data_IF_943156273220
#
_entry.id   IF_943156273220
#
_cell.length_a   1.000
_cell.length_b   1.000
_cell.length_c   1.000
_cell.angle_alpha   90.00
_cell.angle_beta   90.00
_cell.angle_gamma   90.00
#
_symmetry.space_group_name_H-M   'P 1'
#
loop_
_entity.id
_entity.type
_entity.pdbx_description
1 polymer ?
#
# COMPACT_ATOMS: atom_id res chain seq x y z
N UNK A 1 6.07 -13.13 -29.25
CA UNK A 1 5.96 -13.77 -27.61
C UNK A 1 7.35 -13.32 -26.94
N UNK A 2 7.07 -12.16 -26.44
CA UNK A 2 8.40 -11.36 -25.85
C UNK A 2 8.09 -11.96 -24.37
N UNK A 3 8.93 -12.15 -24.11
CA UNK A 3 8.83 -12.60 -21.89
C UNK A 3 9.38 -11.08 -21.87
N UNK A 4 8.41 -10.40 -20.59
CA UNK A 4 8.87 -9.23 -20.28
C UNK A 4 9.51 -9.75 -18.96
N UNK A 5 11.23 -9.80 -18.83
CA UNK A 5 12.08 -9.71 -17.71
C UNK A 5 11.91 -8.10 -17.12
N UNK A 6 11.52 -8.10 -16.05
CA UNK A 6 11.18 -7.25 -14.84
C UNK A 6 12.95 -7.26 -14.65
N UNK A 7 14.10 -6.20 -14.44
CA UNK A 7 15.05 -6.26 -13.68
C UNK A 7 14.89 -5.23 -12.41
N UNK A 8 14.96 -5.68 -11.10
CA UNK A 8 14.40 -4.66 -10.28
C UNK A 8 15.87 -4.00 -9.92
N UNK A 9 15.80 -2.54 -10.13
CA UNK A 9 16.33 -1.51 -9.94
C UNK A 9 16.47 -1.22 -8.49
N UNK A 10 17.53 -1.62 -7.06
CA UNK A 10 17.40 -1.10 -5.74
C UNK A 10 17.28 0.51 -5.50
N UNK A 11 16.14 1.02 -4.87
CA UNK A 11 16.10 2.52 -4.80
C UNK A 11 15.64 3.40 -5.29
N UNK A 12 15.09 2.92 -5.99
CA UNK A 12 13.95 4.19 -7.04
C UNK A 12 12.54 3.37 -7.42
N UNK A 13 11.49 3.96 -6.88
CA UNK A 13 10.24 2.82 -7.57
C UNK A 13 10.20 2.40 -8.35
N UNK A 14 10.06 1.22 -8.80
CA UNK A 14 10.02 0.70 -9.56
C UNK A 14 9.22 0.95 -10.97
N UNK A 15 10.50 1.54 -11.77
CA UNK A 15 9.83 2.05 -13.14
C UNK A 15 9.34 1.07 -13.91
N UNK A 16 8.64 0.53 -14.04
CA UNK A 16 8.10 -0.89 -14.85
C UNK A 16 7.95 -0.12 -16.23
N UNK A 17 9.01 -0.30 -16.94
CA UNK A 17 8.77 0.13 -18.48
C UNK A 17 8.08 -0.94 -19.54
N UNK A 18 6.65 -0.54 -20.19
CA UNK A 18 6.28 -1.16 -20.92
C UNK A 18 6.76 -0.96 -22.09
N UNK A 19 7.27 -2.08 -23.08
CA UNK A 19 7.66 -1.89 -23.98
C UNK A 19 6.55 -1.90 -25.07
N UNK A 20 5.89 -1.07 -26.11
CA UNK A 20 5.00 -1.01 -27.15
C UNK A 20 5.35 -0.98 -28.32
N UNK A 21 5.31 -1.97 -28.98
CA UNK A 21 5.64 -1.81 -30.67
C UNK A 21 5.08 -1.57 -31.19
N UNK A 22 5.17 -0.26 -31.77
CA UNK A 22 4.31 1.21 -32.63
C UNK A 22 5.34 0.86 -34.20
N UNK A 23 5.01 0.18 -35.14
CA UNK A 23 6.09 -0.12 -36.54
C UNK A 23 6.75 -0.58 -36.21
N UNK A 24 7.95 -0.18 -36.87
CA UNK A 24 9.27 -0.21 -36.19
C UNK A 24 10.55 0.17 -35.40
N UNK A 25 9.48 0.61 -34.66
CA UNK A 25 9.82 1.62 -33.37
C UNK A 25 9.37 1.15 -31.81
N UNK A 26 10.38 1.07 -31.02
CA UNK A 26 9.96 0.42 -29.61
C UNK A 26 9.83 1.67 -28.19
N UNK A 27 8.48 2.18 -28.82
CA UNK A 27 8.11 3.33 -27.88
C UNK A 27 8.23 3.10 -26.25
N UNK A 28 9.10 3.44 -25.53
CA UNK A 28 9.45 3.45 -24.01
C UNK A 28 7.84 4.58 -23.53
N UNK A 29 6.45 3.94 -23.29
CA UNK A 29 5.66 4.10 -22.65
C UNK A 29 5.78 4.37 -21.21
N UNK A 30 5.86 5.18 -20.48
CA UNK A 30 5.58 5.38 -19.15
C UNK A 30 4.25 5.32 -18.90
N UNK A 31 4.00 3.73 -18.41
CA UNK A 31 2.74 3.28 -18.02
C UNK A 31 2.23 4.41 -17.31
N UNK A 32 0.92 4.58 -17.55
CA UNK A 32 0.40 5.51 -16.53
C UNK A 32 -0.09 4.66 -14.85
N UNK A 33 1.42 4.26 -14.27
CA UNK A 33 1.59 3.52 -13.02
C UNK A 33 1.53 4.50 -11.77
N UNK A 34 1.66 5.69 -12.44
CA UNK A 34 2.08 7.23 -11.59
C UNK A 34 1.20 8.52 -11.21
N UNK A 35 -0.36 7.75 -10.93
CA UNK A 35 -1.15 8.74 -10.38
C UNK A 35 -0.15 9.12 -8.77
N UNK A 36 0.32 10.16 -8.29
CA UNK A 36 0.87 9.89 -6.83
C UNK A 36 0.27 9.26 -5.97
N UNK A 37 0.87 8.03 -5.48
CA UNK A 37 0.49 7.41 -4.07
C UNK A 37 -0.17 7.97 -3.20
N UNK A 38 -1.22 7.76 -2.74
CA UNK A 38 -1.76 8.23 -1.20
C UNK A 38 -2.93 9.32 -1.85
N UNK A 39 -2.73 9.25 -3.12
CA UNK A 39 -4.19 10.55 -3.22
C UNK A 39 -5.74 9.56 -3.52
N UNK A 40 -5.76 9.88 -2.45
CA UNK A 40 -7.78 9.18 -2.46
C UNK A 40 -8.83 10.19 -3.10
N UNK A 41 -10.08 8.81 -3.93
CA UNK A 41 -11.18 9.33 -4.33
C UNK A 41 -12.44 8.87 -3.44
N UNK A 42 -13.19 9.99 -3.13
CA UNK A 42 -14.29 9.73 -2.28
C UNK A 42 -15.16 8.98 -3.14
N UNK A 43 -16.17 7.96 -2.77
CA UNK A 43 -16.98 7.52 -3.83
C UNK A 43 -18.45 7.99 -2.69
N UNK A 44 -19.39 8.39 -3.53
CA UNK A 44 -20.64 8.89 -2.83
C UNK A 44 -21.67 8.10 -2.13
N UNK A 45 -21.68 6.85 -3.03
CA UNK A 45 -22.75 5.74 -2.83
C UNK A 45 -22.33 4.85 -1.34
N UNK A 46 -20.99 4.08 -2.13
CA UNK A 46 -20.77 3.84 -0.85
C UNK A 46 -19.90 4.11 0.37
N UNK A 47 -20.18 5.55 0.56
CA UNK A 47 -19.28 6.45 1.50
C UNK A 47 -17.41 6.10 1.99
N UNK A 48 -17.26 5.33 1.12
CA UNK A 48 -15.81 4.84 0.90
C UNK A 48 -14.52 6.20 0.59
N UNK A 49 -13.56 6.12 0.30
CA UNK A 49 -12.19 6.39 -0.09
C UNK A 49 -11.38 4.93 -0.99
N UNK A 50 -11.22 5.28 -2.15
CA UNK A 50 -10.35 4.62 -2.80
C UNK A 50 -9.10 5.35 -3.37
N UNK A 51 -7.81 4.83 -2.43
CA UNK A 51 -6.76 5.19 -2.92
C UNK A 51 -5.95 5.18 -4.18
N UNK A 52 -5.00 5.76 -4.88
CA UNK A 52 -4.58 5.98 -6.18
C UNK A 52 -3.73 4.40 -6.32
N UNK A 53 -3.02 3.94 -5.24
CA UNK A 53 -2.59 2.33 -5.45
C UNK A 53 -3.85 1.41 -5.57
N UNK A 54 -4.62 1.71 -5.35
CA UNK A 54 -5.97 0.72 -5.20
C UNK A 54 -6.73 0.28 -3.84
N UNK A 55 -6.38 0.50 -2.66
CA UNK A 55 -6.83 0.26 -1.94
C UNK A 55 -8.14 1.09 -1.57
N UNK A 56 -9.04 0.45 -0.75
CA UNK A 56 -10.29 1.07 -0.70
C UNK A 56 -10.56 1.27 1.02
N UNK A 57 -10.95 2.09 1.58
CA UNK A 57 -11.03 2.52 2.65
C UNK A 57 -12.75 2.80 3.24
N UNK A 58 -13.46 1.81 3.72
CA UNK A 58 -14.47 1.87 4.00
C UNK A 58 -15.63 2.58 5.04
N UNK A 59 -16.64 2.78 5.44
CA UNK A 59 -16.96 2.98 6.51
C UNK A 59 -16.58 2.28 7.79
N UNK A 60 -17.11 2.12 9.43
CA UNK A 60 -16.47 1.57 10.37
C UNK A 60 -15.26 1.72 11.12
N UNK A 61 -15.38 0.94 12.17
CA UNK A 61 -14.22 0.83 13.05
C UNK A 61 -14.60 2.23 14.14
N UNK A 62 -14.23 2.34 15.34
CA UNK A 62 -14.32 3.15 16.44
C UNK A 62 -13.74 4.53 15.78
N UNK A 63 -13.68 4.69 14.52
CA UNK A 63 -12.54 6.32 14.37
C UNK A 63 -13.84 6.47 13.15
N UNK A 64 -14.96 6.10 12.98
CA UNK A 64 -15.65 6.16 12.22
C UNK A 64 -15.58 5.93 10.34
N UNK A 65 -14.30 5.67 10.31
CA UNK A 65 -14.09 5.10 9.08
C UNK A 65 -12.68 4.62 9.19
N UNK A 66 -12.17 4.12 8.10
CA UNK A 66 -11.01 3.05 7.84
C UNK A 66 -9.40 4.08 7.33
N UNK A 67 -9.61 5.26 7.23
CA UNK A 67 -8.72 6.22 6.43
C UNK A 67 -8.33 6.49 8.05
N UNK A 68 -9.09 7.26 8.75
CA UNK A 68 -9.02 7.43 10.29
C UNK A 68 -8.25 6.89 10.93
N UNK A 69 -9.22 5.46 10.92
CA UNK A 69 -8.40 4.28 11.25
C UNK A 69 -6.73 3.58 11.49
N UNK A 70 -6.16 3.69 9.99
CA UNK A 70 -5.42 3.50 9.86
C UNK A 70 -4.14 4.85 10.29
N UNK A 71 -4.89 6.31 9.76
CA UNK A 71 -3.77 7.26 10.37
C UNK A 71 -3.69 7.21 11.81
N UNK A 72 -4.13 6.51 12.29
CA UNK A 72 -4.34 6.67 13.80
C UNK A 72 -2.67 5.92 14.24
N UNK A 73 -2.17 4.81 13.48
CA UNK A 73 -1.43 4.10 13.60
C UNK A 73 0.09 4.92 13.51
N UNK A 74 -0.13 6.43 13.14
CA UNK A 74 0.98 7.25 13.33
C UNK A 74 1.27 7.88 14.60
N UNK A 75 -0.01 7.33 15.49
CA UNK A 75 0.71 7.94 17.11
C UNK A 75 0.72 7.12 17.83
N UNK A 76 1.10 7.79 18.89
CA UNK A 76 1.02 5.99 20.13
C UNK A 76 0.20 6.56 20.88
N UNK A 77 -0.40 4.63 21.44
CA UNK A 77 -1.59 4.91 22.09
C UNK A 77 -1.39 4.27 23.29
N UNK A 78 -1.45 4.71 24.66
CA UNK A 78 -0.61 4.28 25.78
C UNK A 78 -1.55 3.16 26.59
N UNK A 79 -2.87 3.01 26.32
CA UNK A 79 -3.76 2.49 26.43
C UNK A 79 -4.01 1.09 25.62
N UNK A 80 -2.84 0.89 24.73
CA UNK A 80 -2.67 -0.52 23.88
C UNK A 80 -0.94 -1.00 23.94
N UNK A 81 -1.09 -1.78 24.78
CA UNK A 81 0.22 -2.27 24.90
C UNK A 81 1.01 -3.13 23.79
N UNK A 82 0.20 -3.40 22.65
CA UNK A 82 0.66 -4.18 21.57
C UNK A 82 0.81 -3.55 20.81
N UNK A 83 0.85 -1.71 20.91
CA UNK A 83 0.67 -1.18 19.21
C UNK A 83 1.83 -0.14 18.90
N UNK A 84 2.06 -0.85 17.39
CA UNK A 84 3.39 -0.46 16.67
C UNK A 84 3.04 0.94 16.28
N UNK A 85 3.99 1.73 15.74
CA UNK A 85 3.94 2.78 15.32
C UNK A 85 4.30 3.33 14.36
N UNK A 86 3.56 4.13 13.29
CA UNK A 86 4.65 4.13 12.03
C UNK A 86 5.45 5.49 12.32
N UNK A 87 6.97 4.99 11.44
CA UNK A 87 7.38 6.48 11.88
C UNK A 87 7.66 8.07 10.86
N UNK A 88 6.74 7.71 10.65
CA UNK A 88 6.51 8.93 9.01
C UNK A 88 5.02 9.69 9.05
N UNK A 89 4.94 10.96 8.87
CA UNK A 89 4.11 12.33 8.99
C UNK A 89 2.60 11.29 8.15
N UNK A 90 1.44 11.38 9.13
CA UNK A 90 0.36 10.95 8.77
C UNK A 90 -0.13 11.43 7.14
N UNK A 91 0.14 12.84 6.26
CA UNK A 91 0.00 12.89 5.37
C UNK A 91 1.06 12.05 4.09
N UNK A 92 1.67 11.49 4.62
CA UNK A 92 2.71 10.11 3.86
C UNK A 92 2.45 8.73 3.86
N UNK A 93 1.30 8.40 4.93
CA UNK A 93 1.01 7.42 5.60
C UNK A 93 0.37 6.62 4.16
N UNK A 94 -0.52 7.22 3.86
CA UNK A 94 -1.33 6.40 2.24
C UNK A 94 -0.79 6.20 0.98
N UNK A 95 0.59 7.01 0.80
CA UNK A 95 1.20 6.99 -0.08
C UNK A 95 2.68 5.47 0.35
N UNK A 96 2.58 5.33 1.38
CA UNK A 96 3.59 4.53 2.16
C UNK A 96 2.26 2.99 1.81
N UNK A 97 1.37 2.95 2.47
CA UNK A 97 0.12 1.60 2.09
C UNK A 97 0.06 1.13 0.82
N UNK A 98 -0.05 2.47 -0.11
CA UNK A 98 0.30 2.14 -1.82
C UNK A 98 1.16 1.34 -2.35
N UNK A 99 2.71 1.94 -1.75
CA UNK A 99 3.51 1.07 -1.73
C UNK A 99 3.78 -0.11 -1.25
N UNK A 100 3.59 -0.79 -0.47
CA UNK A 100 3.10 -1.59 0.12
C UNK A 100 1.93 -2.93 -0.48
N UNK A 101 1.17 -2.21 -1.15
CA UNK A 101 0.18 -2.87 -1.91
C UNK A 101 0.95 -3.26 -3.11
N UNK A 102 1.52 -2.18 -4.03
CA UNK A 102 2.46 -2.64 -5.18
C UNK A 102 3.01 -3.87 -4.81
N UNK A 103 3.50 -4.01 -3.91
CA UNK A 103 5.04 -4.81 -3.46
C UNK A 103 4.12 -6.35 -3.19
N UNK A 104 2.99 -6.24 -2.79
CA UNK A 104 2.28 -7.54 -1.86
C UNK A 104 2.31 -8.73 -2.83
N UNK A 105 2.79 -8.62 -4.51
CA UNK A 105 3.12 -9.81 -5.50
C UNK A 105 1.53 -10.58 -4.94
N UNK A 106 1.58 -11.26 -6.33
CA UNK A 106 0.76 -12.65 -5.98
C UNK A 106 0.75 -13.95 -5.30
N UNK A 107 1.99 -13.94 -4.37
CA UNK A 107 2.10 -14.94 -3.71
C UNK A 107 1.45 -14.91 -2.42
N UNK A 108 0.50 -14.14 -2.30
CA UNK A 108 -0.38 -13.52 -0.77
C UNK A 108 -1.61 -14.70 -1.04
N UNK A 109 -1.59 -16.14 -0.10
CA UNK A 109 -2.72 -16.49 -0.30
C UNK A 109 -3.81 -15.72 -0.46
N UNK A 110 -5.01 -16.29 -2.06
CA UNK A 110 -6.14 -15.15 -1.94
C UNK A 110 -7.11 -14.92 -0.59
N UNK A 111 -7.11 -16.29 0.82
CA UNK A 111 -7.67 -16.09 1.67
C UNK A 111 -7.53 -15.60 3.05
N UNK A 112 -5.77 -15.39 2.82
CA UNK A 112 -5.67 -14.37 3.76
C UNK A 112 -5.55 -13.18 4.43
N UNK A 113 -5.74 -13.34 5.54
CA UNK A 113 -6.57 -11.77 5.77
C UNK A 113 -4.96 -10.43 6.53
N UNK A 114 -4.29 -11.24 6.16
CA UNK A 114 -3.28 -10.16 6.61
C UNK A 114 -2.14 -10.92 6.15
N UNK A 115 -1.17 -9.50 5.69
CA UNK A 115 -0.27 -9.59 5.07
C UNK A 115 1.12 -8.74 5.36
N UNK A 116 2.03 -9.77 6.16
CA UNK A 116 3.55 -8.43 6.02
C UNK A 116 4.36 -8.56 5.29
N UNK A 117 4.40 -7.31 4.57
CA UNK A 117 4.92 -7.20 3.58
C UNK A 117 6.31 -6.06 3.52
N UNK A 118 7.48 -6.93 3.62
CA UNK A 118 8.41 -5.98 3.76
C UNK A 118 8.81 -4.85 2.61
N UNK A 119 9.41 -4.33 3.30
CA UNK A 119 9.35 -2.52 3.35
C UNK A 119 11.20 -2.12 2.70
N UNK A 120 11.61 -2.98 3.16
CA UNK A 120 13.29 -2.97 3.03
C UNK A 120 14.09 -1.57 3.26
N UNK A 121 13.24 -1.19 4.61
CA UNK A 121 13.50 0.26 5.49
C UNK A 121 12.51 0.17 6.61
N UNK A 122 13.50 0.86 7.75
CA UNK A 122 12.96 1.07 8.76
C UNK A 122 11.08 2.36 8.71
N UNK A 123 10.33 1.68 8.88
CA UNK A 123 9.20 2.29 8.43
C UNK A 123 8.62 2.52 10.19
N UNK A 124 8.64 1.90 11.07
CA UNK A 124 7.98 2.24 12.69
C UNK A 124 9.11 2.66 13.56
N UNK A 125 8.32 3.05 14.46
CA UNK A 125 9.09 3.87 15.85
C UNK A 125 10.28 2.99 16.27
N UNK A 126 9.70 1.69 16.55
CA UNK A 126 11.01 0.81 17.09
C UNK A 126 11.72 -0.31 16.27
N UNK A 127 11.90 0.60 14.83
CA UNK A 127 12.64 -0.90 14.12
C UNK A 127 11.90 -2.01 13.67
N UNK A 128 10.52 -1.43 13.25
CA UNK A 128 9.76 -2.48 12.46
C UNK A 128 9.82 -2.13 11.27
N UNK A 129 10.60 -3.15 9.86
CA UNK A 129 10.74 -3.09 8.44
C UNK A 129 9.15 -3.44 7.72
N UNK A 130 8.53 -4.17 8.02
CA UNK A 130 7.76 -4.56 7.41
C UNK A 130 6.01 -4.22 7.42
N UNK A 131 5.24 -3.75 7.10
CA UNK A 131 3.75 -3.15 7.35
C UNK A 131 2.35 -4.69 7.09
N UNK A 132 2.23 -5.07 8.03
CA UNK A 132 1.31 -5.81 8.18
C UNK A 132 -0.13 -4.85 7.89
N UNK A 133 -0.45 -5.19 6.74
CA UNK A 133 -1.71 -4.83 6.06
C UNK A 133 -2.73 -5.92 5.94
N UNK A 134 -3.40 -5.39 6.84
CA UNK A 134 -5.01 -6.29 6.81
C UNK A 134 -6.14 -6.00 6.07
N UNK A 135 -6.64 -7.03 4.94
CA UNK A 135 -7.84 -6.86 4.19
C UNK A 135 -9.10 -7.76 4.13
N UNK A 136 -10.11 -7.53 3.62
CA UNK A 136 -11.15 -8.24 3.99
C UNK A 136 -11.01 -9.57 2.68
N UNK A 137 -10.58 -10.67 2.82
CA UNK A 137 -10.36 -11.63 2.14
C UNK A 137 -10.70 -11.38 0.49
N UNK A 138 -9.34 -11.90 -0.62
CA UNK A 138 -10.21 -11.81 -2.07
C UNK A 138 -10.56 -10.38 -2.36
N UNK A 139 -10.35 -9.16 -1.42
CA UNK A 139 -10.49 -7.69 -1.61
C UNK A 139 -9.51 -6.86 -1.62
N UNK A 140 -9.80 -5.72 -2.17
CA UNK A 140 -8.35 -4.22 -1.65
C UNK A 140 -9.11 -3.83 -0.60
N UNK A 141 -10.23 -4.02 0.36
CA UNK A 141 -10.99 -3.05 1.25
C UNK A 141 -10.00 -3.51 2.59
N UNK A 142 -9.38 -2.29 3.20
CA UNK A 142 -8.22 -2.34 4.11
C UNK A 142 -9.41 -2.12 5.41
N UNK A 143 -9.10 -3.42 6.51
CA UNK A 143 -9.49 -3.30 7.93
C UNK A 143 -8.23 -2.57 8.95
N UNK A 144 -6.94 -2.90 8.45
CA UNK A 144 -6.33 -1.86 9.07
C UNK A 144 -4.96 -1.94 8.58
N UNK A 145 -3.99 -1.62 8.92
CA UNK A 145 -2.10 -1.32 8.35
C UNK A 145 -1.54 -0.70 9.85
N UNK A 146 -0.69 -1.49 9.87
CA UNK A 146 0.57 -1.30 11.14
C UNK A 146 1.84 -2.11 10.64
N UNK A 147 2.78 -1.46 11.64
CA UNK A 147 4.30 -1.75 10.90
C UNK A 147 4.80 -3.02 11.74
N UNK A 148 5.21 -3.63 11.16
CA UNK A 148 5.67 -5.43 12.42
C UNK A 148 7.23 -5.22 12.07
N UNK A 149 7.98 -6.03 12.98
CA UNK A 149 9.25 -6.42 12.77
C UNK A 149 9.33 -8.14 11.83
N UNK A 150 10.17 -8.18 10.98
CA UNK A 150 10.28 -9.57 10.36
C UNK A 150 11.33 -10.57 11.12
#
# INVERSE_FOLDING_TARGET
>A
LAILQAIPIPGESALMLGLSKIGNKFLLKELPMLGKFGKLTYNKETKSWTSSGGLEYTQGSVHGNRVKHVLDHTKPNPNKPTHSVFNIDKTKLLELLDEAWSKKGASIPVNSRASDIPMGRIIGTEGETAIRLVVEPGTNKVITAYPVKL
#
